data_IF_685454312459
#
_entry.id   IF_685454312459
#
_cell.length_a   1.000
_cell.length_b   1.000
_cell.length_c   1.000
_cell.angle_alpha   90.00
_cell.angle_beta   90.00
_cell.angle_gamma   90.00
#
_symmetry.space_group_name_H-M   'P 1'
#
loop_
_entity.id
_entity.type
_entity.pdbx_description
1 polymer ?
#
# COMPACT_ATOMS: atom_id res chain seq x y z
N UNK A 1 -19.39 0.18 14.74
CA UNK A 1 -19.00 -0.99 13.40
C UNK A 1 -18.06 0.24 13.21
N UNK A 2 -17.09 -0.52 12.49
CA UNK A 2 -15.77 0.12 11.59
C UNK A 2 -16.90 0.67 10.26
N UNK A 3 -16.23 2.15 10.00
CA UNK A 3 -16.24 3.01 8.55
C UNK A 3 -15.47 2.15 7.35
N UNK A 4 -16.66 1.63 6.72
CA UNK A 4 -16.27 0.44 5.50
C UNK A 4 -16.56 1.77 4.03
N UNK A 5 -17.29 2.93 4.41
CA UNK A 5 -16.89 3.66 3.00
C UNK A 5 -16.03 4.23 2.50
N UNK A 6 -14.65 4.10 3.70
CA UNK A 6 -13.69 4.07 3.41
C UNK A 6 -12.85 3.09 3.23
N UNK A 7 -11.68 3.43 2.26
CA UNK A 7 -10.30 2.28 2.50
C UNK A 7 -8.75 3.33 2.30
N UNK A 8 -8.13 2.36 2.24
CA UNK A 8 -6.68 2.96 1.70
C UNK A 8 -5.85 2.18 0.57
N UNK A 9 -5.63 2.95 0.14
CA UNK A 9 -5.06 2.60 -0.76
C UNK A 9 -3.30 2.59 -1.22
N UNK A 10 -2.66 1.69 -1.83
CA UNK A 10 -1.00 1.89 -1.71
C UNK A 10 -0.68 1.94 -2.98
N UNK A 11 -0.21 3.49 -3.41
CA UNK A 11 0.39 3.23 -4.75
C UNK A 11 2.15 3.41 -4.03
N UNK A 12 2.54 3.17 -5.85
CA UNK A 12 4.19 3.21 -5.76
C UNK A 12 4.30 5.06 -5.88
N UNK A 13 5.11 5.20 -4.92
CA UNK A 13 5.70 6.52 -5.43
C UNK A 13 6.75 6.95 -6.69
N UNK A 14 7.05 6.10 -6.92
CA UNK A 14 7.96 6.25 -8.49
C UNK A 14 7.20 6.25 -9.97
N UNK A 15 5.70 5.35 -9.87
CA UNK A 15 4.72 5.40 -10.85
C UNK A 15 3.89 5.66 -10.73
N UNK A 16 2.91 6.37 -9.68
CA UNK A 16 1.41 6.41 -9.26
C UNK A 16 0.83 5.04 -8.93
N UNK A 17 1.34 4.20 -9.93
CA UNK A 17 0.33 2.77 -10.03
C UNK A 17 0.29 1.92 -8.22
N UNK A 18 -1.10 1.54 -8.59
CA UNK A 18 -1.80 0.56 -7.33
C UNK A 18 -0.70 -0.20 -6.89
N UNK A 19 -0.55 -0.73 -6.04
CA UNK A 19 -0.22 -2.26 -5.33
C UNK A 19 -1.30 -3.09 -5.49
N UNK A 20 -1.54 -4.02 -5.73
CA UNK A 20 -2.40 -5.16 -5.83
C UNK A 20 -2.63 -5.98 -4.99
N UNK A 21 -3.60 -5.77 -4.00
CA UNK A 21 -3.78 -6.68 -2.28
C UNK A 21 -3.54 -8.49 -2.76
N UNK A 22 -2.89 -8.92 -1.86
CA UNK A 22 -2.22 -9.91 -2.19
C UNK A 22 -1.80 -10.66 -3.27
N UNK A 23 -1.09 -9.61 -3.85
CA UNK A 23 -0.62 -9.95 -4.72
C UNK A 23 1.32 -9.85 -4.86
N UNK A 24 2.18 -10.94 -4.74
CA UNK A 24 3.49 -10.26 -4.76
C UNK A 24 4.08 -9.92 -6.09
N UNK A 25 4.79 -8.92 -5.68
CA UNK A 25 5.25 -7.98 -6.83
C UNK A 25 7.28 -7.77 -6.12
N UNK A 26 7.52 -7.54 -7.15
CA UNK A 26 9.25 -7.18 -6.98
C UNK A 26 9.36 -5.60 -6.56
N UNK A 27 9.83 -6.10 -5.32
CA UNK A 27 10.68 -4.88 -4.23
C UNK A 27 11.39 -3.90 -5.13
N UNK A 28 12.53 -4.41 -4.91
CA UNK A 28 13.70 -3.80 -5.62
C UNK A 28 14.82 -4.74 -5.36
N UNK A 29 15.86 -4.57 -6.34
CA UNK A 29 17.50 -4.96 -6.44
C UNK A 29 18.58 -4.60 -5.48
N UNK A 30 18.66 -5.66 -4.54
CA UNK A 30 20.33 -5.42 -4.30
C UNK A 30 21.42 -4.87 -4.80
N UNK A 31 21.77 -3.70 -5.22
CA UNK A 31 22.78 -3.52 -6.02
C UNK A 31 24.07 -3.46 -5.13
N UNK A 32 24.89 -3.86 -5.79
CA UNK A 32 26.45 -3.47 -5.38
C UNK A 32 27.01 -3.97 -3.89
N UNK A 33 27.99 -4.02 -2.83
CA UNK A 33 28.30 -4.21 -1.60
C UNK A 33 27.57 -4.08 -0.77
N UNK A 34 27.00 -2.67 -1.11
CA UNK A 34 25.74 -2.05 0.27
C UNK A 34 24.63 -3.29 0.24
N UNK A 35 23.99 -4.05 1.01
CA UNK A 35 23.07 -5.01 1.25
C UNK A 35 21.61 -4.07 1.56
N UNK A 36 21.71 -2.63 1.12
CA UNK A 36 20.72 -2.06 1.05
C UNK A 36 19.78 -1.33 0.02
N UNK A 37 18.07 -1.48 -0.02
CA UNK A 37 17.28 -0.91 -1.04
C UNK A 37 15.98 -0.84 -0.32
N UNK A 38 15.88 0.24 -0.88
CA UNK A 38 14.43 1.04 -0.49
C UNK A 38 13.33 1.10 -1.62
N UNK A 39 12.33 1.20 -0.92
CA UNK A 39 11.47 1.59 -2.00
C UNK A 39 10.20 1.80 -1.05
N UNK A 40 9.63 3.30 -1.68
CA UNK A 40 8.79 3.95 -1.50
C UNK A 40 7.22 3.92 -2.06
N UNK A 41 6.56 4.12 -1.04
CA UNK A 41 5.03 4.38 -1.11
C UNK A 41 4.04 5.50 -0.42
N UNK A 42 2.83 5.46 -1.40
CA UNK A 42 1.94 6.41 -0.67
C UNK A 42 0.99 5.66 -0.14
N UNK A 43 0.34 6.05 1.07
CA UNK A 43 -1.19 5.49 1.73
C UNK A 43 -2.27 6.71 0.92
N UNK A 44 -3.14 6.24 0.03
CA UNK A 44 -4.31 7.19 -0.07
C UNK A 44 -5.42 6.53 0.84
N UNK A 45 -6.20 7.85 0.97
CA UNK A 45 -7.95 7.54 1.51
C UNK A 45 -8.58 7.36 0.13
N UNK A 46 -9.50 6.22 -0.31
CA UNK A 46 -10.16 5.79 -1.14
C UNK A 46 -11.73 5.94 -1.03
N UNK A 47 -12.52 6.01 -1.49
CA UNK A 47 -13.72 5.84 -1.22
C UNK A 47 -14.58 4.52 -1.94
N UNK A 48 -14.78 3.86 -0.94
CA UNK A 48 -15.56 2.39 -1.51
C UNK A 48 -16.74 2.21 -1.70
N UNK A 49 -17.63 3.71 -1.47
CA UNK A 49 -18.97 4.03 -1.89
C UNK A 49 -19.33 5.27 -2.57
N UNK A 50 -20.39 5.63 -2.99
CA UNK A 50 -20.70 6.79 -3.90
C UNK A 50 -21.59 8.22 -2.52
N UNK A 51 -21.68 7.22 -1.02
CA UNK A 51 -22.13 7.81 0.00
C UNK A 51 -21.19 7.46 1.07
N UNK A 52 -20.37 8.17 0.95
CA UNK A 52 -19.46 8.10 2.32
C UNK A 52 -20.14 8.58 3.61
N UNK A 53 -19.65 8.28 4.61
CA UNK A 53 -20.61 8.07 5.94
C UNK A 53 -19.07 8.52 6.96
N UNK A 54 -19.62 10.10 7.41
CA UNK A 54 -18.68 10.46 8.75
C UNK A 54 -18.88 9.57 9.58
N UNK A 55 -17.46 9.31 10.48
CA UNK A 55 -16.97 9.13 11.28
C UNK A 55 -15.63 8.17 11.63
N UNK A 56 -15.05 7.30 12.89
CA UNK A 56 -13.56 6.94 12.75
C UNK A 56 -13.32 6.08 11.99
N UNK A 57 -12.07 5.47 10.92
CA UNK A 57 -12.02 4.70 10.06
C UNK A 57 -10.89 4.62 10.78
N UNK A 58 -10.14 3.20 10.95
CA UNK A 58 -9.08 2.40 10.90
C UNK A 58 -8.16 1.69 10.00
N UNK A 59 -7.52 1.44 9.43
CA UNK A 59 -7.23 0.03 8.54
C UNK A 59 -5.57 0.04 8.54
N UNK A 60 -5.02 -1.34 8.65
CA UNK A 60 -3.50 -1.62 9.13
C UNK A 60 -3.39 -2.51 7.61
N UNK A 61 -2.11 -2.58 7.27
CA UNK A 61 -1.65 -3.26 6.14
C UNK A 61 0.03 -4.17 7.25
N UNK A 62 0.09 -5.17 6.44
CA UNK A 62 0.85 -6.20 6.50
C UNK A 62 1.62 -6.31 5.32
N UNK A 63 2.66 -6.26 5.71
CA UNK A 63 3.80 -6.42 4.55
C UNK A 63 4.82 -7.59 4.73
N UNK A 64 4.47 -8.39 3.79
CA UNK A 64 5.58 -9.72 3.81
C UNK A 64 6.69 -9.51 2.71
N UNK A 65 7.49 -9.66 3.10
CA UNK A 65 9.31 -9.92 2.64
C UNK A 65 9.91 -11.00 2.02
N UNK A 66 10.37 -11.08 1.32
CA UNK A 66 10.86 -12.35 0.77
C UNK A 66 12.05 -12.23 -0.12
N UNK A 67 13.00 -12.80 0.09
CA UNK A 67 14.31 -12.63 -0.72
C UNK A 67 13.82 -14.07 -2.04
N UNK A 68 14.55 -13.73 -3.31
CA UNK A 68 14.15 -14.46 -4.76
C UNK A 68 15.61 -14.94 -5.28
#
# INVERSE_FOLDING_TARGET
MANDSLGILITSAVNGEPLRYNEPFHLAELLGETNAASADFNAELHWNTDKPRPGPFDAEITVDLFYK
#
